data_IF_140700230155
#
_entry.id   IF_140700230155
#
_cell.length_a   1.000
_cell.length_b   1.000
_cell.length_c   1.000
_cell.angle_alpha   90.00
_cell.angle_beta   90.00
_cell.angle_gamma   90.00
#
_symmetry.space_group_name_H-M   'P 1'
#
loop_
_entity.id
_entity.type
_entity.pdbx_description
1 polymer ?
#
# COMPACT_ATOMS: atom_id res chain seq x y z
N UNK A 1 -10.38 -16.41 -18.82
CA UNK A 1 -10.16 -16.35 -17.30
C UNK A 1 -10.22 -14.98 -16.62
N UNK A 2 -11.44 -14.58 -15.88
CA UNK A 2 -11.92 -13.12 -15.65
C UNK A 2 -10.66 -12.66 -15.06
N UNK A 3 -10.37 -11.38 -16.00
CA UNK A 3 -9.92 -10.16 -14.71
C UNK A 3 -11.20 -9.46 -13.40
N UNK A 4 -10.88 -9.88 -12.62
CA UNK A 4 -11.56 -9.22 -11.80
C UNK A 4 -11.92 -7.62 -11.64
N UNK A 5 -13.25 -6.93 -11.94
CA UNK A 5 -13.36 -5.30 -12.04
C UNK A 5 -12.19 -4.77 -10.97
N UNK A 6 -11.67 -4.08 -11.36
CA UNK A 6 -11.08 -3.05 -10.58
C UNK A 6 -12.43 -2.19 -9.98
N UNK A 7 -12.49 -2.52 -8.66
CA UNK A 7 -13.57 -1.96 -7.64
C UNK A 7 -13.28 -0.44 -7.47
N UNK A 8 -14.71 0.25 -7.47
CA UNK A 8 -14.31 2.08 -7.58
C UNK A 8 -13.02 1.85 -6.24
N UNK A 9 -12.34 3.18 -6.41
CA UNK A 9 -10.98 2.97 -5.59
C UNK A 9 -10.89 2.83 -4.08
N UNK A 10 -11.34 1.94 -3.27
CA UNK A 10 -11.56 2.01 -1.85
C UNK A 10 -10.09 2.76 -1.68
N UNK A 11 -10.36 3.30 -0.24
CA UNK A 11 -9.37 4.36 0.28
C UNK A 11 -7.67 3.93 0.50
N UNK A 12 -7.86 2.22 0.61
CA UNK A 12 -7.07 1.46 0.71
C UNK A 12 -6.16 1.83 -0.54
N UNK A 13 -6.95 2.16 -1.99
CA UNK A 13 -6.29 1.93 -3.27
C UNK A 13 -5.72 3.24 -3.68
N UNK A 14 -6.46 4.52 -3.30
CA UNK A 14 -6.03 5.66 -3.00
C UNK A 14 -4.84 5.76 -2.55
N UNK A 15 -4.38 5.17 -1.70
CA UNK A 15 -3.25 5.50 -0.55
C UNK A 15 -2.22 4.77 -1.38
N UNK A 16 -2.37 3.36 -1.95
CA UNK A 16 -1.20 2.54 -2.65
C UNK A 16 -1.58 3.08 -3.47
N UNK A 17 -1.79 4.09 -4.84
CA UNK A 17 -1.37 4.89 -5.51
C UNK A 17 0.06 5.80 -5.25
N UNK A 18 -0.79 6.57 -4.16
CA UNK A 18 0.14 7.87 -3.41
C UNK A 18 1.72 6.56 -3.44
N UNK A 19 1.56 6.05 -2.32
CA UNK A 19 2.55 5.17 -2.23
C UNK A 19 3.35 4.44 -3.33
N UNK A 20 2.51 3.72 -4.27
CA UNK A 20 3.73 3.36 -5.67
C UNK A 20 4.16 4.51 -6.14
N UNK A 21 3.67 6.18 -6.35
CA UNK A 21 4.34 6.97 -6.73
C UNK A 21 5.69 7.34 -5.94
N UNK A 22 5.25 7.98 -4.38
CA UNK A 22 6.55 7.95 -3.77
C UNK A 22 7.68 6.56 -3.55
N UNK A 23 7.37 5.77 -4.15
CA UNK A 23 8.29 4.59 -3.82
C UNK A 23 9.29 4.52 -5.27
N UNK A 24 8.14 5.29 -6.51
CA UNK A 24 8.95 5.21 -7.92
C UNK A 24 10.25 6.37 -7.68
N UNK A 25 11.59 5.70 -8.52
CA UNK A 25 12.66 5.92 -8.61
C UNK A 25 13.44 5.71 -6.69
N UNK A 26 12.62 4.83 -6.01
CA UNK A 26 13.77 4.54 -4.59
C UNK A 26 14.01 3.07 -5.06
N UNK A 27 15.13 2.31 -4.22
CA UNK A 27 15.43 0.89 -4.73
C UNK A 27 14.12 -0.27 -3.69
N UNK A 28 13.37 0.60 -3.09
CA UNK A 28 12.34 0.02 -2.76
C UNK A 28 10.87 -0.61 -3.74
N UNK A 29 11.00 0.54 -4.86
CA UNK A 29 10.12 0.09 -6.11
C UNK A 29 10.45 -1.44 -6.60
N UNK A 30 11.80 -1.68 -6.57
CA UNK A 30 12.17 -3.35 -6.98
C UNK A 30 11.66 -4.43 -6.07
N UNK A 31 10.96 -4.03 -4.42
CA UNK A 31 10.89 -4.94 -4.11
C UNK A 31 8.98 -5.33 -3.88
N UNK A 32 8.55 -4.70 -5.00
CA UNK A 32 6.90 -5.24 -5.09
C UNK A 32 5.88 -4.82 -3.70
N UNK A 33 5.91 -3.83 -3.47
CA UNK A 33 5.06 -3.34 -2.08
C UNK A 33 4.00 -2.78 -2.55
N UNK A 34 3.02 -3.23 -2.03
CA UNK A 34 1.58 -2.77 -2.38
C UNK A 34 0.28 -3.06 -1.16
N UNK A 35 -0.64 -2.05 -1.01
CA UNK A 35 -1.46 -2.11 -0.18
C UNK A 35 -2.62 -2.75 -0.95
N UNK A 36 -3.33 -3.27 0.43
CA UNK A 36 -4.37 -4.06 -0.65
C UNK A 36 -5.82 -4.09 0.78
N UNK A 37 -7.03 -3.77 0.60
CA UNK A 37 -7.72 -3.85 1.62
C UNK A 37 -8.52 -5.08 1.57
N UNK A 38 -8.37 -5.63 3.35
CA UNK A 38 -8.92 -6.94 3.76
C UNK A 38 -10.25 -6.59 3.88
N UNK A 39 -10.82 -7.48 3.62
CA UNK A 39 -12.33 -7.99 3.18
C UNK A 39 -13.04 -7.80 4.56
N UNK A 40 -12.13 -7.99 5.47
CA UNK A 40 -12.41 -7.16 7.00
C UNK A 40 -12.59 -5.76 7.64
N UNK A 41 -12.03 -5.34 6.40
CA UNK A 41 -11.90 -3.68 6.53
C UNK A 41 -10.97 -2.87 7.10
N UNK A 42 -9.61 -3.82 6.80
CA UNK A 42 -8.67 -3.38 7.20
C UNK A 42 -7.73 -3.36 6.39
N UNK A 43 -6.29 -2.82 6.58
CA UNK A 43 -4.98 -2.81 5.50
C UNK A 43 -4.50 -3.96 5.86
N UNK A 44 -3.88 -4.45 4.08
CA UNK A 44 -3.17 -5.62 3.88
C UNK A 44 -1.67 -5.17 3.25
N UNK A 45 -0.63 -5.62 4.13
CA UNK A 45 0.37 -4.63 3.54
C UNK A 45 1.25 -5.92 2.54
N UNK A 46 1.41 -5.82 1.41
CA UNK A 46 2.61 -6.60 0.35
C UNK A 46 3.79 -6.27 0.63
N UNK A 47 4.85 -7.10 0.73
CA UNK A 47 6.36 -7.06 0.34
C UNK A 47 6.30 -8.04 -0.73
N UNK A 48 6.88 -7.83 -1.49
CA UNK A 48 6.78 -9.30 -2.78
C UNK A 48 6.16 -10.34 -2.42
N UNK A 49 6.41 -11.35 -1.62
CA UNK A 49 5.85 -12.21 -1.59
C UNK A 49 5.32 -12.52 -0.56
N UNK A 50 5.60 -11.59 0.62
CA UNK A 50 5.18 -11.38 2.15
C UNK A 50 3.99 -10.40 2.35
N UNK A 51 3.24 -10.85 3.00
CA UNK A 51 1.47 -10.40 3.31
C UNK A 51 2.11 -10.28 4.55
N UNK A 52 1.71 -8.69 5.42
CA UNK A 52 1.77 -7.96 6.68
C UNK A 52 0.02 -7.87 6.92
N UNK A 53 -0.40 -7.69 7.93
CA UNK A 53 -2.29 -7.56 8.41
C UNK A 53 -1.48 -6.24 9.07
N UNK A 54 -1.66 -4.75 8.53
CA UNK A 54 -1.59 -3.20 8.67
C UNK A 54 0.25 -3.49 8.82
N UNK A 55 0.25 -1.59 8.71
CA UNK A 55 1.53 -1.08 8.90
C UNK A 55 2.11 -1.85 9.89
N UNK A 56 1.89 -1.78 11.07
CA UNK A 56 2.71 -2.26 12.60
C UNK A 56 3.21 -3.72 12.34
N UNK A 57 2.72 -4.30 11.57
CA UNK A 57 3.02 -5.69 11.26
C UNK A 57 4.24 -5.82 10.30
N UNK A 58 4.55 -4.92 9.66
CA UNK A 58 5.42 -4.78 8.69
C UNK A 58 7.44 -4.63 9.51
N UNK A 59 7.87 -5.67 9.68
CA UNK A 59 9.49 -5.57 10.44
C UNK A 59 10.48 -4.18 9.74
N UNK A 60 10.16 -4.28 8.04
CA UNK A 60 11.13 -3.27 7.29
C UNK A 60 10.41 -1.50 8.07
N UNK A 61 11.64 -1.03 8.26
CA UNK A 61 11.19 0.51 8.71
C UNK A 61 10.56 1.47 7.66
N UNK A 62 11.89 1.08 7.15
CA UNK A 62 11.70 2.12 5.53
C UNK A 62 10.02 2.04 4.47
N UNK A 63 9.80 0.78 5.05
CA UNK A 63 8.29 0.21 3.96
C UNK A 63 7.25 1.39 5.08
N UNK A 64 7.52 0.61 6.06
CA UNK A 64 6.56 1.72 7.44
C UNK A 64 6.35 3.34 7.23
N UNK A 65 7.68 3.83 7.06
CA UNK A 65 7.53 4.94 6.50
C UNK A 65 6.93 5.82 5.67
N UNK A 66 7.31 4.81 4.21
CA UNK A 66 6.95 5.00 3.50
C UNK A 66 5.10 5.05 3.21
N UNK A 67 4.45 3.90 3.85
CA UNK A 67 2.91 3.54 3.79
C UNK A 67 2.34 4.92 4.57
N UNK A 68 3.22 5.32 5.53
CA UNK A 68 2.90 6.75 6.62
C UNK A 68 3.04 7.44 6.02
N UNK A 69 3.72 8.07 5.47
CA UNK A 69 4.03 9.13 4.52
C UNK A 69 2.78 8.85 3.20
N UNK A 70 2.40 7.98 2.91
CA UNK A 70 1.67 8.09 1.65
C UNK A 70 0.38 8.27 2.33
N UNK A 71 -0.50 7.65 3.57
CA UNK A 71 -1.66 8.12 3.97
C UNK A 71 -1.48 9.70 4.72
N UNK A 72 -0.18 10.22 4.93
CA UNK A 72 -0.45 11.79 5.37
C UNK A 72 -0.29 12.56 4.28
N UNK A 73 -0.11 12.17 2.80
CA UNK A 73 -0.02 12.65 1.96
C UNK A 73 -1.73 13.09 1.03
N UNK A 74 -2.14 11.49 1.15
CA UNK A 74 -3.45 11.35 0.90
C UNK A 74 -4.30 12.41 1.68
N UNK A 75 -4.21 12.23 3.19
CA UNK A 75 -5.42 12.68 4.50
C UNK A 75 -4.85 14.03 3.82
N UNK A 76 -4.17 14.64 3.03
CA UNK A 76 -3.84 16.37 2.62
C UNK A 76 -4.63 16.75 1.50
N UNK A 77 -5.11 15.60 0.45
CA UNK A 77 -5.09 15.34 -0.63
C UNK A 77 -7.18 15.24 -0.67
N UNK A 78 -7.73 14.61 0.34
CA UNK A 78 -8.64 14.85 0.90
C UNK A 78 -9.52 15.40 1.50
#
# INVERSE_FOLDING_TARGET
MEQPAVAPFSIVAQIDQILQDGLAGTPLAGKGIHLQESPEGGVIVWVGLQRFEGVDAVLDPQVKAAIRQAVEAWEKKS
#
